data_IF_698900889294
#
_entry.id   IF_698900889294
#
_cell.length_a   1.000
_cell.length_b   1.000
_cell.length_c   1.000
_cell.angle_alpha   90.00
_cell.angle_beta   90.00
_cell.angle_gamma   90.00
#
_symmetry.space_group_name_H-M   'P 1'
#
loop_
_entity.id
_entity.type
_entity.pdbx_description
1 polymer ?
#
# COMPACT_ATOMS: atom_id res chain seq x y z
N UNK A 1 -18.34 -8.34 18.06
CA UNK A 1 -19.01 -9.28 17.72
C UNK A 1 -20.39 -9.76 18.89
N UNK A 2 -21.45 -9.76 18.05
CA UNK A 2 -22.77 -9.96 18.84
C UNK A 2 -23.27 -11.09 18.38
N UNK A 3 -23.67 -11.67 19.19
CA UNK A 3 -24.56 -12.74 19.39
C UNK A 3 -25.63 -12.86 19.45
N UNK A 4 -26.33 -13.26 18.49
CA UNK A 4 -28.29 -13.66 18.12
C UNK A 4 -28.99 -14.51 19.01
N UNK A 5 -27.95 -15.64 19.11
CA UNK A 5 -28.78 -16.54 19.77
C UNK A 5 -27.63 -16.94 21.56
N UNK A 6 -28.21 -17.80 22.28
CA UNK A 6 -27.40 -17.46 23.61
C UNK A 6 -26.20 -18.21 23.31
N UNK A 7 -25.08 -17.26 24.17
CA UNK A 7 -24.00 -17.50 24.23
C UNK A 7 -23.17 -17.40 25.98
N UNK A 8 -22.86 -18.44 26.81
CA UNK A 8 -22.36 -18.49 27.61
C UNK A 8 -21.53 -17.13 28.49
N UNK A 9 -21.53 -15.87 29.17
CA UNK A 9 -20.70 -15.00 29.48
C UNK A 9 -19.10 -15.74 29.57
N UNK A 10 -18.10 -15.59 29.59
CA UNK A 10 -16.67 -15.68 29.83
C UNK A 10 -16.15 -16.73 28.14
N UNK A 11 -17.47 -16.83 27.54
CA UNK A 11 -17.16 -17.63 25.84
C UNK A 11 -16.06 -16.70 25.21
N UNK A 12 -15.21 -17.45 24.84
CA UNK A 12 -13.77 -16.66 23.90
C UNK A 12 -14.51 -16.95 22.59
N UNK A 13 -14.01 -15.51 22.32
CA UNK A 13 -13.79 -15.14 21.01
C UNK A 13 -12.46 -14.72 20.41
N UNK A 14 -12.44 -15.46 18.78
CA UNK A 14 -11.35 -15.06 18.10
C UNK A 14 -11.44 -14.61 16.71
N UNK A 15 -10.89 -13.65 16.45
CA UNK A 15 -10.61 -12.78 14.98
C UNK A 15 -9.29 -13.17 14.72
N UNK A 16 -9.70 -14.33 13.51
CA UNK A 16 -8.44 -14.17 12.44
C UNK A 16 -8.47 -13.34 10.84
N UNK A 17 -7.54 -13.03 10.48
CA UNK A 17 -7.82 -11.97 8.84
C UNK A 17 -6.79 -12.90 8.08
N UNK A 18 -7.03 -12.95 6.46
CA UNK A 18 -6.41 -13.60 5.73
C UNK A 18 -6.68 -13.65 3.99
N UNK A 19 -6.33 -13.59 3.24
CA UNK A 19 -6.44 -13.78 2.42
C UNK A 19 -5.41 -14.00 0.99
N UNK A 20 -5.43 -14.23 -0.01
CA UNK A 20 -4.18 -14.52 -1.35
C UNK A 20 -2.97 -14.10 -0.58
N UNK A 21 -2.89 -13.38 -0.67
CA UNK A 21 -1.56 -12.29 -0.38
C UNK A 21 -0.60 -12.42 0.81
N UNK A 22 -1.70 -12.68 1.80
CA UNK A 22 -1.13 -13.72 3.50
C UNK A 22 -2.23 -13.74 4.23
N UNK A 23 -2.13 -15.63 3.70
CA UNK A 23 -2.73 -16.45 4.06
C UNK A 23 -3.54 -16.12 5.51
N UNK A 24 -2.73 -16.14 6.55
CA UNK A 24 -2.59 -15.48 7.74
C UNK A 24 -1.84 -14.21 8.43
N UNK A 25 -3.04 -13.29 8.78
CA UNK A 25 -2.64 -12.03 8.78
C UNK A 25 -1.91 -11.45 10.24
N UNK A 26 -0.71 -10.64 10.78
CA UNK A 26 -0.56 -10.92 12.38
C UNK A 26 -1.76 -9.67 12.93
N UNK A 27 -2.31 -10.25 14.23
CA UNK A 27 -3.27 -9.23 14.38
C UNK A 27 -2.47 -8.90 16.05
N UNK A 28 -3.10 -7.72 16.42
CA UNK A 28 -2.92 -7.28 17.99
C UNK A 28 -4.58 -7.69 18.91
N UNK A 29 -4.49 -8.38 20.54
CA UNK A 29 -5.53 -7.95 20.52
C UNK A 29 -7.36 -8.92 19.87
N UNK A 30 -6.70 -9.63 19.25
CA UNK A 30 -7.76 -10.62 18.62
C UNK A 30 -8.59 -11.57 19.50
N UNK A 31 -8.65 -11.48 20.79
CA UNK A 31 -9.29 -12.20 21.35
C UNK A 31 -9.94 -11.70 22.32
N UNK A 32 -11.24 -11.65 22.45
CA UNK A 32 -11.94 -11.19 23.73
C UNK A 32 -12.95 -12.46 24.59
N UNK A 33 -13.70 -12.13 25.35
CA UNK A 33 -14.71 -12.65 26.04
C UNK A 33 -16.39 -12.49 25.69
N UNK A 34 -16.85 -12.99 25.49
CA UNK A 34 -18.12 -12.89 25.75
C UNK A 34 -18.88 -12.43 26.94
N UNK A 35 -19.61 -11.29 26.93
CA UNK A 35 -20.50 -10.94 27.76
C UNK A 35 -21.57 -10.15 27.72
N UNK A 36 -22.56 -10.91 27.60
CA UNK A 36 -24.49 -10.41 27.51
C UNK A 36 -24.12 -10.22 25.78
N UNK A 37 -23.90 -10.79 25.49
CA UNK A 37 -24.34 -11.58 24.35
C UNK A 37 -23.48 -10.92 23.39
N UNK A 38 -22.49 -10.03 23.83
CA UNK A 38 -21.54 -9.12 23.04
C UNK A 38 -19.41 -8.95 23.21
N UNK A 39 -19.24 -9.69 22.84
CA UNK A 39 -17.77 -9.85 22.63
C UNK A 39 -16.78 -8.55 22.28
N UNK A 40 -16.34 -7.50 23.16
CA UNK A 40 -15.96 -6.24 23.06
C UNK A 40 -13.98 -6.53 22.79
N UNK A 41 -13.47 -6.75 21.43
CA UNK A 41 -12.03 -6.35 21.57
C UNK A 41 -11.44 -4.67 21.77
N UNK A 42 -10.71 -4.66 22.78
CA UNK A 42 -10.03 -3.59 23.35
C UNK A 42 -9.43 -3.42 22.24
N UNK A 43 -9.62 -2.63 21.70
CA UNK A 43 -7.58 -2.21 20.88
C UNK A 43 -7.74 -3.23 20.02
N UNK A 44 -8.47 -3.90 19.25
CA UNK A 44 -8.04 -4.75 18.22
C UNK A 44 -7.10 -4.09 16.93
N UNK A 45 -6.10 -4.87 16.58
CA UNK A 45 -5.44 -4.48 15.39
C UNK A 45 -4.74 -4.93 14.29
N UNK A 46 -4.34 -4.36 13.30
CA UNK A 46 -4.03 -5.39 12.27
C UNK A 46 -2.89 -5.02 11.99
N UNK A 47 -1.25 -5.95 12.11
CA UNK A 47 -0.28 -5.32 11.84
C UNK A 47 -0.04 -5.92 10.68
N UNK A 48 -0.71 -7.14 10.25
CA UNK A 48 -0.40 -7.59 8.71
C UNK A 48 -1.12 -6.70 7.64
N UNK A 49 -0.06 -6.04 6.47
CA UNK A 49 -0.97 -5.89 5.49
C UNK A 49 -2.01 -6.55 5.00
N UNK A 50 -2.78 -6.23 3.80
CA UNK A 50 -3.56 -7.33 3.03
C UNK A 50 -3.48 -7.05 1.53
N UNK A 51 -2.57 -6.31 1.32
CA UNK A 51 -2.62 -6.08 -0.17
C UNK A 51 -2.78 -4.48 -1.01
N UNK A 52 -1.86 -4.15 -2.15
CA UNK A 52 -2.78 -3.21 -2.97
C UNK A 52 -3.77 -3.64 -3.47
N UNK A 53 -4.70 -2.85 -3.14
CA UNK A 53 -6.14 -2.93 -3.39
C UNK A 53 -7.19 -4.02 -2.96
N UNK A 54 -6.58 -5.03 -2.05
CA UNK A 54 -7.14 -6.28 -1.32
C UNK A 54 -7.61 -5.72 0.01
N UNK A 55 -8.30 -6.63 -0.04
CA UNK A 55 -9.09 -6.77 1.41
C UNK A 55 -8.63 -8.40 2.40
N UNK A 56 -8.79 -8.19 3.66
CA UNK A 56 -9.21 -8.94 4.28
C UNK A 56 -10.40 -9.59 4.13
N UNK A 57 -10.40 -11.23 4.51
CA UNK A 57 -11.60 -11.95 5.03
C UNK A 57 -11.17 -12.10 6.70
N UNK A 58 -12.12 -11.82 7.15
CA UNK A 58 -12.15 -11.81 8.98
C UNK A 58 -12.91 -13.22 9.32
N UNK A 59 -12.59 -14.03 9.99
CA UNK A 59 -12.47 -15.79 10.44
C UNK A 59 -12.93 -15.18 11.92
N UNK A 60 -14.45 -15.12 12.21
CA UNK A 60 -14.61 -14.88 13.71
C UNK A 60 -14.75 -16.37 14.48
N UNK A 61 -14.07 -16.73 15.71
CA UNK A 61 -14.24 -17.78 16.24
C UNK A 61 -15.04 -17.71 17.52
N UNK A 62 -16.28 -18.18 17.77
CA UNK A 62 -17.26 -18.37 18.85
C UNK A 62 -16.04 -19.74 19.38
N UNK A 63 -16.02 -19.99 20.56
CA UNK A 63 -15.03 -21.43 21.24
C UNK A 63 -16.49 -21.75 22.16
N UNK A 64 -18.00 -21.53 21.64
CA UNK A 64 -19.45 -22.77 22.22
C UNK A 64 -18.51 -23.88 21.96
N UNK A 65 -19.37 -24.98 22.43
CA UNK A 65 -19.36 -26.53 22.66
C UNK A 65 -20.69 -27.26 21.46
N UNK A 66 -20.53 -27.00 19.95
CA UNK A 66 -19.28 -26.94 19.52
C UNK A 66 -18.93 -25.28 19.20
N UNK A 67 -17.76 -25.60 18.50
CA UNK A 67 -17.19 -24.12 18.38
C UNK A 67 -18.32 -23.51 16.74
N UNK A 68 -18.44 -22.46 17.18
CA UNK A 68 -19.14 -21.88 15.88
C UNK A 68 -18.26 -20.71 14.90
N UNK A 69 -18.30 -20.87 13.65
CA UNK A 69 -17.53 -19.86 13.31
C UNK A 69 -18.10 -18.84 12.24
N UNK A 70 -18.02 -17.67 12.03
CA UNK A 70 -18.36 -16.24 11.06
C UNK A 70 -17.52 -15.80 10.14
N UNK A 71 -17.86 -15.58 8.94
CA UNK A 71 -16.96 -15.14 8.35
C UNK A 71 -17.51 -13.56 7.68
N UNK A 72 -16.56 -12.80 7.78
CA UNK A 72 -17.07 -11.53 7.28
C UNK A 72 -15.86 -11.38 5.92
N UNK A 73 -16.35 -11.48 4.84
CA UNK A 73 -15.65 -11.20 3.58
C UNK A 73 -15.21 -9.89 3.44
N UNK A 74 -14.10 -9.42 2.54
CA UNK A 74 -14.06 -8.14 2.28
C UNK A 74 -13.50 -6.92 2.95
N UNK A 75 -13.98 -7.37 4.85
CA UNK A 75 -14.09 -6.67 5.87
C UNK A 75 -13.03 -5.19 5.47
N UNK A 76 -11.81 -5.42 5.39
CA UNK A 76 -11.00 -4.27 5.35
C UNK A 76 -10.28 -4.45 4.14
N UNK A 77 -9.29 -3.50 4.32
CA UNK A 77 -7.46 -3.05 3.51
C UNK A 77 -6.76 -2.51 4.49
N UNK A 78 -5.69 -2.92 4.59
CA UNK A 78 -4.91 -2.60 5.36
C UNK A 78 -3.41 -2.55 5.07
N UNK A 79 -3.13 -0.78 4.67
CA UNK A 79 -1.91 -0.57 4.16
C UNK A 79 -1.15 0.07 4.97
N UNK A 80 0.53 0.63 4.92
CA UNK A 80 1.14 1.32 5.92
C UNK A 80 0.86 3.04 5.83
N UNK A 81 0.13 3.49 5.40
CA UNK A 81 -0.18 4.80 5.07
C UNK A 81 -2.07 4.64 5.61
N UNK A 82 -2.96 3.32 5.37
CA UNK A 82 -4.09 3.77 5.23
C UNK A 82 -4.74 4.60 4.70
N UNK A 83 -6.23 4.98 4.89
CA UNK A 83 -6.72 6.31 4.19
C UNK A 83 -5.74 7.61 4.21
N UNK A 84 -5.23 7.89 3.48
CA UNK A 84 -4.43 9.22 3.15
C UNK A 84 -5.29 10.17 2.11
N UNK A 85 -4.77 11.29 2.88
CA UNK A 85 -5.22 12.91 1.97
C UNK A 85 -4.06 12.67 0.37
N UNK A 86 -4.99 12.91 -0.72
CA UNK A 86 -3.92 13.36 -1.90
C UNK A 86 -3.02 13.95 -1.52
N UNK A 87 -1.63 13.62 -2.16
CA UNK A 87 -0.46 14.74 -1.81
C UNK A 87 -0.49 15.72 -2.58
N UNK A 88 -0.17 17.34 -2.09
CA UNK A 88 -0.04 18.48 -3.34
C UNK A 88 1.55 17.74 -4.34
N UNK A 89 1.21 18.13 -5.25
CA UNK A 89 2.46 18.37 -6.19
C UNK A 89 3.34 19.81 -5.47
N UNK A 90 4.62 19.34 -5.32
CA UNK A 90 5.64 20.07 -4.94
C UNK A 90 5.99 20.53 -6.20
N UNK A 91 6.07 22.28 -6.77
CA UNK A 91 6.94 22.76 -7.95
C UNK A 91 8.43 22.66 -7.61
N UNK A 92 9.01 21.93 -8.31
CA UNK A 92 10.38 21.96 -8.16
C UNK A 92 11.06 23.19 -8.02
N UNK A 93 11.46 23.93 -7.17
CA UNK A 93 12.15 25.39 -7.64
C UNK A 93 13.63 24.34 -7.80
N UNK A 94 14.10 24.89 -9.41
CA UNK A 94 15.38 24.87 -10.36
C UNK A 94 16.59 25.96 -9.30
N UNK A 95 17.65 24.56 -8.52
CA UNK A 95 18.05 24.93 -7.39
C UNK A 95 19.60 25.16 -8.73
N UNK A 96 19.50 26.00 -9.07
CA UNK A 96 21.25 26.41 -10.08
C UNK A 96 22.72 26.23 -9.27
N UNK A 97 23.01 25.09 -9.07
CA UNK A 97 24.02 24.58 -8.93
C UNK A 97 25.49 25.13 -9.69
N UNK A 98 26.41 25.52 -8.64
CA UNK A 98 27.58 26.08 -9.10
C UNK A 98 28.60 25.15 -9.41
N UNK A 99 29.27 25.24 -10.72
CA UNK A 99 30.63 23.81 -10.58
C UNK A 99 31.62 24.25 -9.59
N UNK A 100 32.00 22.82 -9.52
CA UNK A 100 33.60 22.97 -8.77
C UNK A 100 34.20 22.20 -7.61
N UNK A 101 33.31 22.12 -6.76
CA UNK A 101 33.90 21.64 -4.95
C UNK A 101 32.80 20.23 -4.99
N UNK A 102 33.39 19.00 -4.53
CA UNK A 102 32.51 18.32 -3.97
C UNK A 102 32.05 18.67 -2.84
N UNK A 103 31.21 19.06 -2.28
CA UNK A 103 30.66 19.57 -0.62
C UNK A 103 30.56 17.99 -0.28
N UNK A 104 30.21 18.69 1.20
CA UNK A 104 29.82 17.11 2.12
C UNK A 104 28.38 16.87 1.32
N UNK A 105 27.45 17.55 1.06
CA UNK A 105 26.51 17.10 0.43
C UNK A 105 26.48 16.45 -0.77
N UNK A 106 27.08 16.41 -1.88
CA UNK A 106 26.67 15.50 -2.21
C UNK A 106 27.87 13.68 -2.10
N UNK A 107 28.94 13.65 -1.34
CA UNK A 107 29.10 12.81 -1.13
C UNK A 107 27.40 11.80 -0.07
N UNK A 108 26.84 12.75 0.74
CA UNK A 108 26.02 12.47 0.97
C UNK A 108 24.54 11.89 0.45
N UNK A 109 24.72 12.83 -1.11
CA UNK A 109 23.75 12.18 -1.68
C UNK A 109 24.06 11.20 -2.75
N UNK A 110 25.38 11.01 -3.07
CA UNK A 110 25.99 9.36 -3.37
C UNK A 110 25.30 8.58 -2.75
N UNK A 111 25.64 8.35 -1.04
CA UNK A 111 25.65 7.48 -0.02
C UNK A 111 24.08 7.52 -0.12
N UNK A 112 23.04 8.19 -0.36
CA UNK A 112 21.66 8.30 -0.37
C UNK A 112 21.19 7.75 -1.65
N UNK A 113 21.83 7.92 -2.90
CA UNK A 113 21.36 7.23 -3.99
C UNK A 113 22.01 5.57 -4.04
N UNK A 114 23.02 5.20 -3.57
CA UNK A 114 23.54 4.04 -3.22
C UNK A 114 22.40 3.03 -2.28
N UNK A 115 21.33 3.74 -1.51
CA UNK A 115 20.67 2.76 -0.74
C UNK A 115 19.42 2.86 -1.73
N UNK A 116 19.03 4.08 -3.10
CA UNK A 116 18.22 3.95 -3.68
C UNK A 116 18.56 2.98 -4.84
N UNK A 117 19.62 2.63 -5.37
CA UNK A 117 20.53 1.80 -6.41
C UNK A 117 20.39 0.22 -5.71
N UNK A 118 20.76 -0.29 -4.38
CA UNK A 118 21.09 -1.53 -3.91
C UNK A 118 19.00 -2.10 -4.07
N UNK A 119 18.13 -1.21 -4.14
CA UNK A 119 16.91 -1.66 -3.82
C UNK A 119 16.68 -1.98 -5.52
N UNK A 120 17.05 -1.42 -6.46
CA UNK A 120 17.26 -1.61 -7.90
C UNK A 120 17.79 -3.07 -8.31
N UNK A 121 18.96 -3.19 -7.99
CA UNK A 121 19.62 -4.57 -8.00
C UNK A 121 19.50 -5.55 -7.33
N UNK A 122 17.93 -6.13 -7.79
CA UNK A 122 17.66 -7.38 -7.59
C UNK A 122 18.77 -8.43 -8.43
N UNK A 123 18.88 -9.67 -7.92
CA UNK A 123 20.06 -10.54 -9.04
C UNK A 123 19.38 -11.05 -10.01
N UNK A 124 18.26 -10.85 -10.68
CA UNK A 124 17.76 -11.48 -11.55
C UNK A 124 17.37 -10.70 -12.81
N UNK A 125 17.65 -9.02 -13.14
CA UNK A 125 17.87 -8.62 -14.17
C UNK A 125 19.11 -8.48 -14.51
N UNK A 126 19.60 -8.36 -16.30
CA UNK A 126 20.76 -7.95 -16.91
C UNK A 126 20.58 -6.52 -17.02
N UNK A 127 21.65 -5.61 -16.66
CA UNK A 127 21.66 -4.13 -16.70
C UNK A 127 21.19 -3.69 -18.04
N UNK A 128 20.25 -2.46 -17.95
CA UNK A 128 20.14 -1.95 -19.25
C UNK A 128 21.56 -1.37 -20.02
N UNK A 129 21.74 -2.37 -21.18
CA UNK A 129 23.06 -1.34 -21.70
C UNK A 129 22.59 0.10 -22.32
N UNK A 130 24.14 0.84 -22.42
CA UNK A 130 23.10 2.35 -22.43
C UNK A 130 23.12 2.26 -23.96
N UNK A 131 21.97 2.23 -24.89
CA UNK A 131 21.40 2.24 -26.38
C UNK A 131 22.30 3.59 -26.38
N UNK A 132 22.83 4.30 -27.58
CA UNK A 132 23.44 5.77 -27.82
C UNK A 132 21.53 5.51 -28.97
N UNK A 133 20.90 6.06 -28.39
CA UNK A 133 20.26 6.70 -29.52
C UNK A 133 20.37 8.02 -30.27
N UNK A 134 20.79 8.18 -31.28
CA UNK A 134 21.02 9.25 -32.32
C UNK A 134 19.72 10.06 -32.01
N UNK A 135 20.30 11.76 -31.76
CA UNK A 135 18.91 12.48 -32.34
C UNK A 135 18.36 12.79 -33.30
N UNK A 136 17.35 11.89 -33.80
CA UNK A 136 16.14 12.98 -35.09
C UNK A 136 16.11 13.98 -34.87
N UNK A 137 16.56 15.18 -35.34
CA UNK A 137 15.82 16.69 -35.78
C UNK A 137 14.62 16.25 -36.67
N UNK A 138 13.65 16.46 -36.03
CA UNK A 138 12.04 16.78 -36.81
C UNK A 138 12.08 18.28 -36.89
N UNK A 139 12.53 18.95 -37.97
CA UNK A 139 11.67 20.09 -38.43
C UNK A 139 10.09 19.87 -38.41
N UNK A 140 9.88 21.19 -37.67
CA UNK A 140 8.84 21.91 -37.79
C UNK A 140 8.50 22.37 -39.14
N UNK A 141 7.06 22.35 -39.74
CA UNK A 141 6.44 23.31 -40.62
C UNK A 141 5.50 22.63 -40.93
N UNK A 142 3.98 22.81 -40.02
CA UNK A 142 2.31 22.52 -41.00
C UNK A 142 1.95 23.96 -40.71
N UNK A 143 1.18 24.70 -42.34
CA UNK A 143 0.94 25.43 -42.32
C UNK A 143 -0.24 25.17 -42.99
N UNK A 144 -1.25 26.18 -42.23
CA UNK A 144 -2.72 26.36 -42.27
C UNK A 144 -2.88 27.70 -43.38
N UNK A 145 -3.21 27.40 -44.93
CA UNK A 145 -3.76 28.58 -45.39
C UNK A 145 -5.17 28.54 -45.26
N UNK A 146 -5.84 30.01 -45.57
CA UNK A 146 -7.00 30.03 -45.09
C UNK A 146 -7.67 30.30 -47.12
N UNK A 147 -9.07 29.60 -46.79
CA UNK A 147 -9.69 30.33 -47.87
C UNK A 147 -11.18 29.52 -47.80
N UNK A 148 -12.48 30.13 -48.19
CA UNK A 148 -12.78 31.57 -48.16
C UNK A 148 -14.23 31.00 -48.78
N UNK A 149 -15.68 32.00 -47.65
CA UNK A 149 -16.43 31.90 -48.20
C UNK A 149 -17.33 31.44 -50.08
N UNK A 150 -18.40 31.35 -49.84
CA UNK A 150 -19.69 32.12 -50.85
C UNK A 150 -20.88 31.38 -50.48
N UNK A 151 -21.50 31.91 -50.16
CA UNK A 151 -22.71 32.22 -50.62
C UNK A 151 -23.93 31.30 -50.05
#
# INVERSE_FOLDING_TARGET
VVALGDVPDGTLVTVMAGNDENYSAELRNATAAMKNQVARFNDLRFVGRSGRGKSFTLTITVFTNPPQVATYHRAIKITVDGPREPRRHRQKIDEQTKPGSLSFSERLSELEQLRRTAMRVSPHHPAPTPNPRASLNHTTAFNPQPQSQIQ
#
